data_IF_928821575582
#
_entry.id   IF_928821575582
#
_cell.length_a   1.000
_cell.length_b   1.000
_cell.length_c   1.000
_cell.angle_alpha   90.00
_cell.angle_beta   90.00
_cell.angle_gamma   90.00
#
_symmetry.space_group_name_H-M   'P 1'
#
loop_
_entity.id
_entity.type
_entity.pdbx_description
1 polymer ?
#
# COMPACT_ATOMS: atom_id res chain seq x y z
N UNK A 1 61.03 19.58 -24.28
CA UNK A 1 60.46 18.41 -24.05
C UNK A 1 59.71 18.79 -22.57
N UNK A 2 58.19 19.19 -23.18
CA UNK A 2 57.22 19.03 -21.99
C UNK A 2 56.21 18.81 -22.79
N UNK A 3 55.11 17.33 -21.65
CA UNK A 3 54.25 16.56 -22.70
C UNK A 3 52.98 17.25 -23.14
N UNK A 4 51.93 17.30 -23.86
CA UNK A 4 50.91 17.72 -24.37
C UNK A 4 49.60 17.17 -23.09
N UNK A 5 48.93 17.65 -22.38
CA UNK A 5 47.51 17.29 -21.71
C UNK A 5 46.66 16.95 -22.44
N UNK A 6 45.80 15.80 -22.42
CA UNK A 6 44.95 14.90 -23.59
C UNK A 6 43.62 15.47 -22.22
N UNK A 7 42.78 15.89 -23.02
CA UNK A 7 41.68 16.34 -22.40
C UNK A 7 40.71 14.59 -22.75
N UNK A 8 41.01 13.62 -22.53
CA UNK A 8 40.12 12.68 -22.23
C UNK A 8 40.20 12.31 -20.63
N UNK A 9 38.97 11.81 -20.03
CA UNK A 9 38.28 10.82 -18.85
C UNK A 9 38.09 12.01 -17.79
N UNK A 10 36.90 13.11 -17.81
CA UNK A 10 36.14 12.93 -17.16
C UNK A 10 34.46 12.54 -17.63
N UNK A 11 34.95 11.26 -17.74
CA UNK A 11 33.72 9.98 -17.16
C UNK A 11 33.12 10.47 -15.72
N UNK A 12 32.48 11.13 -15.41
CA UNK A 12 32.12 11.53 -14.01
C UNK A 12 30.82 10.48 -14.09
N UNK A 13 31.37 9.35 -13.61
CA UNK A 13 30.33 7.96 -13.27
C UNK A 13 29.27 8.85 -12.20
N UNK A 14 28.26 9.62 -12.76
CA UNK A 14 26.95 9.14 -11.88
C UNK A 14 26.71 8.04 -11.50
N UNK A 15 26.77 7.65 -10.40
CA UNK A 15 26.34 6.36 -10.34
C UNK A 15 24.72 6.98 -8.94
N UNK A 16 24.04 7.73 -9.93
CA UNK A 16 22.51 8.23 -8.73
C UNK A 16 22.43 6.59 -8.08
N UNK A 17 22.89 6.31 -6.88
CA UNK A 17 22.35 5.33 -5.77
C UNK A 17 20.65 5.80 -5.95
N UNK A 18 19.97 5.21 -6.52
CA UNK A 18 18.59 5.56 -6.37
C UNK A 18 17.85 4.21 -5.24
N UNK A 19 18.82 4.41 -4.05
CA UNK A 19 18.56 3.55 -2.96
C UNK A 19 16.65 4.11 -2.13
N UNK A 20 16.12 5.00 -2.62
CA UNK A 20 15.00 5.28 -2.60
C UNK A 20 13.69 3.89 -1.90
N UNK A 21 13.83 3.62 -0.82
CA UNK A 21 12.65 2.70 -0.48
C UNK A 21 11.00 2.74 -1.37
N UNK A 22 11.40 2.81 -2.45
CA UNK A 22 9.87 3.47 -3.24
C UNK A 22 9.44 1.80 -3.77
N UNK A 23 9.34 1.50 -2.66
CA UNK A 23 7.42 0.16 -2.98
C UNK A 23 6.51 0.70 -3.54
N UNK A 24 6.63 1.52 -4.54
CA UNK A 24 5.83 2.16 -5.55
C UNK A 24 6.10 2.17 -6.90
N UNK A 25 5.84 1.22 -7.88
CA UNK A 25 6.22 1.47 -9.05
C UNK A 25 5.84 2.83 -9.96
N UNK A 26 6.87 2.84 -10.54
CA UNK A 26 6.68 3.94 -11.51
C UNK A 26 6.04 4.08 -12.35
N UNK A 27 5.32 2.74 -12.71
CA UNK A 27 4.35 2.55 -14.23
C UNK A 27 3.18 2.82 -13.41
N UNK A 28 2.93 2.81 -12.33
CA UNK A 28 1.49 2.85 -11.57
C UNK A 28 1.53 4.59 -11.39
N UNK A 29 2.47 4.98 -11.16
CA UNK A 29 2.43 6.76 -10.49
C UNK A 29 1.53 7.32 -11.86
N UNK A 30 0.99 7.42 -12.90
CA UNK A 30 0.13 8.03 -13.80
C UNK A 30 -1.49 7.63 -13.40
N UNK A 31 -1.51 6.51 -12.97
CA UNK A 31 -2.73 6.25 -12.80
C UNK A 31 -3.03 6.66 -11.34
N UNK A 32 -2.45 6.53 -9.74
CA UNK A 32 -2.24 7.17 -8.80
C UNK A 32 -2.51 8.83 -8.67
N UNK A 33 -1.65 9.87 -9.71
CA UNK A 33 -1.77 10.85 -9.29
C UNK A 33 -3.47 11.58 -9.90
N UNK A 34 -4.11 10.20 -10.77
CA UNK A 34 -5.71 10.72 -11.17
C UNK A 34 -6.48 9.98 -10.35
N UNK A 35 -6.29 9.31 -9.13
CA UNK A 35 -7.24 9.18 -8.17
C UNK A 35 -7.58 10.30 -7.50
N UNK A 36 -8.82 10.41 -7.39
CA UNK A 36 -9.71 11.66 -6.77
C UNK A 36 -10.35 10.95 -5.00
N UNK A 37 -9.75 10.67 -4.41
CA UNK A 37 -10.32 10.47 -3.01
C UNK A 37 -11.74 10.93 -2.99
N UNK A 38 -11.98 12.54 -3.51
CA UNK A 38 -13.67 12.85 -3.37
C UNK A 38 -14.91 12.47 -4.27
N UNK A 39 -14.55 11.59 -5.36
CA UNK A 39 -15.29 10.88 -6.35
C UNK A 39 -15.39 9.19 -6.07
N UNK A 40 -14.32 8.83 -5.40
CA UNK A 40 -14.70 7.11 -4.32
C UNK A 40 -15.79 6.91 -4.74
N UNK A 41 -16.41 5.78 -4.61
CA UNK A 41 -17.39 4.98 -3.68
C UNK A 41 -16.99 4.08 -3.11
N UNK A 42 -16.45 3.83 -1.65
CA UNK A 42 -15.72 2.84 -0.83
C UNK A 42 -17.26 1.85 -1.03
N UNK A 43 -17.92 1.93 -1.16
CA UNK A 43 -18.65 0.38 -1.46
C UNK A 43 -17.77 -0.72 -2.58
N UNK A 44 -17.56 0.07 -3.47
CA UNK A 44 -16.84 -0.16 -4.79
C UNK A 44 -15.17 -0.33 -4.97
N UNK A 45 -14.58 0.31 -4.12
CA UNK A 45 -13.24 0.34 -3.86
C UNK A 45 -12.89 -1.19 -3.50
N UNK A 46 -11.46 -1.42 -3.86
CA UNK A 46 -11.20 -3.30 -3.56
C UNK A 46 -9.79 -2.94 -3.32
N UNK A 47 -9.26 -3.61 -2.56
CA UNK A 47 -7.67 -3.34 -2.06
C UNK A 47 -7.14 -4.71 -2.52
N UNK A 48 -6.35 -5.29 -2.91
CA UNK A 48 -5.57 -6.38 -2.52
C UNK A 48 -4.53 -6.58 -2.28
N UNK A 49 -4.03 -7.73 -1.55
CA UNK A 49 -2.63 -8.29 -1.06
C UNK A 49 -2.37 -9.52 -1.12
N UNK A 50 -0.66 -9.09 -1.77
CA UNK A 50 -0.17 -10.27 -2.01
C UNK A 50 0.91 -10.37 -1.19
N UNK A 51 0.94 -11.78 -0.29
CA UNK A 51 1.76 -11.99 0.97
C UNK A 51 2.55 -13.46 0.50
N UNK A 52 3.47 -13.97 1.10
CA UNK A 52 3.77 -14.89 1.29
C UNK A 52 3.36 -16.03 1.79
N UNK A 53 2.69 -17.08 1.34
CA UNK A 53 2.14 -18.52 1.69
C UNK A 53 2.13 -18.89 2.59
N UNK A 54 3.28 -18.68 3.77
CA UNK A 54 3.43 -18.73 4.79
C UNK A 54 2.70 -17.82 6.13
N UNK A 55 2.47 -16.93 5.47
CA UNK A 55 1.39 -15.80 6.22
C UNK A 55 -0.33 -16.47 5.81
N UNK A 56 -0.96 -16.05 6.84
CA UNK A 56 -2.42 -15.59 6.41
C UNK A 56 -2.61 -14.74 7.80
N UNK A 57 -3.90 -13.71 7.06
CA UNK A 57 -4.44 -12.58 7.28
C UNK A 57 -6.02 -13.39 8.55
N UNK A 58 -5.79 -12.72 9.60
CA UNK A 58 -7.16 -12.54 10.37
C UNK A 58 -7.82 -11.45 10.14
N UNK A 59 -9.13 -11.62 10.43
CA UNK A 59 -10.18 -10.07 10.64
C UNK A 59 -9.03 -8.83 11.50
N UNK A 60 -9.62 -8.21 10.45
CA UNK A 60 -9.13 -6.81 11.29
C UNK A 60 -7.16 -6.90 10.80
N UNK A 61 -6.48 -7.90 10.41
CA UNK A 61 -5.24 -7.46 9.86
C UNK A 61 -4.71 -7.08 8.66
N UNK A 62 -5.40 -6.88 7.94
CA UNK A 62 -5.87 -5.77 6.96
C UNK A 62 -6.37 -4.53 7.22
N UNK A 63 -5.34 -3.24 6.93
CA UNK A 63 -6.18 -2.10 7.72
C UNK A 63 -5.56 -0.67 6.18
N UNK A 64 -6.87 0.27 5.47
CA UNK A 64 -6.48 0.76 4.91
C UNK A 64 -6.19 2.04 5.73
N UNK A 65 -5.16 2.61 5.27
CA UNK A 65 -4.81 4.35 6.37
C UNK A 65 -5.18 5.44 5.47
N UNK A 66 -5.72 6.11 5.63
CA UNK A 66 -6.13 7.48 5.36
C UNK A 66 -5.29 8.43 6.36
N UNK A 67 -4.43 9.57 5.52
CA UNK A 67 -3.53 10.11 6.12
C UNK A 67 -3.92 11.39 5.56
N UNK A 68 -4.73 12.43 6.10
CA UNK A 68 -4.52 14.02 6.01
C UNK A 68 -3.65 14.76 6.38
N UNK A 69 -3.30 16.04 6.20
CA UNK A 69 -2.19 16.94 6.34
C UNK A 69 -2.75 18.58 5.96
N UNK A 70 -2.73 19.28 6.98
CA UNK A 70 -2.98 21.05 6.87
C UNK A 70 -2.28 21.38 6.37
N UNK A 71 -1.64 22.51 6.29
CA UNK A 71 -0.71 23.23 5.20
C UNK A 71 0.04 23.85 6.29
N UNK A 72 -0.60 23.90 7.49
CA UNK A 72 0.52 23.96 9.07
C UNK A 72 1.05 22.30 9.19
N UNK A 73 1.44 21.84 8.41
CA UNK A 73 1.83 20.24 8.59
C UNK A 73 1.07 19.33 9.76
N UNK A 74 -0.01 19.94 9.97
CA UNK A 74 -0.45 18.92 11.26
C UNK A 74 -1.09 17.83 10.98
N UNK A 75 -0.89 16.37 10.52
CA UNK A 75 -1.44 15.87 10.33
C UNK A 75 -2.21 14.70 11.25
N UNK A 76 -3.39 13.87 10.45
CA UNK A 76 -4.05 12.94 10.99
C UNK A 76 -4.33 11.52 10.04
N UNK A 77 -4.21 10.63 10.97
CA UNK A 77 -4.43 8.88 10.55
C UNK A 77 -5.26 8.53 10.68
N UNK A 78 -6.21 8.61 10.11
CA UNK A 78 -7.79 7.96 9.66
C UNK A 78 -7.77 6.27 9.56
N UNK A 79 -7.74 4.92 10.50
CA UNK A 79 -7.85 3.84 10.23
C UNK A 79 -9.37 2.92 10.09
N UNK A 80 -9.07 2.15 8.83
CA UNK A 80 -10.28 1.67 8.21
C UNK A 80 -9.66 0.25 7.97
N UNK A 81 -10.88 -0.55 8.95
CA UNK A 81 -10.08 -2.14 9.05
C UNK A 81 -10.71 -2.94 7.32
N UNK A 82 -10.30 -3.61 6.97
CA UNK A 82 -10.56 -4.19 5.14
C UNK A 82 -10.92 -5.71 6.01
N UNK A 83 -11.91 -6.03 5.34
CA UNK A 83 -12.53 -7.23 5.87
C UNK A 83 -12.53 -8.13 4.18
N UNK A 84 -12.11 -9.45 3.76
CA UNK A 84 -12.28 -10.10 2.60
C UNK A 84 -13.64 -9.91 1.77
N UNK A 85 -13.57 -9.85 0.78
CA UNK A 85 -14.52 -9.66 0.02
C UNK A 85 -14.60 -11.27 -0.12
N UNK A 86 -15.93 -10.88 -0.58
CA UNK A 86 -17.25 -12.00 -0.42
C UNK A 86 -17.33 -12.97 -2.31
N UNK A 87 -17.45 -11.69 -3.14
CA UNK A 87 -17.33 -12.35 -4.66
C UNK A 87 -16.44 -12.66 -5.24
N UNK A 88 -16.64 -14.15 -5.79
CA UNK A 88 -15.17 -14.56 -7.07
C UNK A 88 -14.86 -13.34 -7.87
N UNK A 89 -15.87 -12.43 -8.34
CA UNK A 89 -16.05 -11.75 -9.33
C UNK A 89 -15.23 -10.45 -9.32
N UNK A 90 -15.22 -9.88 -8.00
CA UNK A 90 -14.20 -9.08 -7.47
C UNK A 90 -12.42 -9.58 -7.48
N UNK A 91 -12.25 -10.86 -8.01
CA UNK A 91 -10.86 -10.82 -7.86
C UNK A 91 -10.07 -10.87 -9.70
N UNK A 92 -11.48 -10.54 -10.20
CA UNK A 92 -10.96 -10.48 -11.40
C UNK A 92 -10.15 -9.46 -12.37
N UNK A 93 -9.32 -9.54 -13.06
CA UNK A 93 -8.17 -8.80 -12.95
C UNK A 93 -6.74 -8.88 -12.18
N UNK A 94 -6.51 -9.65 -11.28
CA UNK A 94 -5.66 -10.38 -10.77
C UNK A 94 -4.66 -11.48 -10.58
N UNK A 95 -5.15 -12.01 -11.75
CA UNK A 95 -4.69 -13.00 -11.98
C UNK A 95 -2.96 -12.47 -12.73
N UNK A 96 -2.61 -11.33 -13.44
CA UNK A 96 -1.69 -10.69 -13.77
C UNK A 96 -0.79 -10.82 -12.70
N UNK A 97 -1.39 -10.32 -10.82
CA UNK A 97 -0.50 -10.42 -10.12
C UNK A 97 -0.11 -11.66 -9.48
N UNK A 98 -0.08 -12.57 -9.26
CA UNK A 98 -0.03 -14.39 -9.24
C UNK A 98 1.49 -14.32 -9.50
N UNK A 99 1.90 -15.35 -8.38
CA UNK A 99 3.32 -15.10 -8.08
C UNK A 99 3.38 -16.74 -7.19
N UNK A 100 3.86 -17.29 -7.75
CA UNK A 100 4.27 -18.83 -7.16
C UNK A 100 5.19 -18.25 -5.72
N UNK A 101 4.29 -19.31 -4.56
CA UNK A 101 4.87 -19.11 -2.98
C UNK A 101 3.98 -18.07 -2.45
N UNK A 102 3.37 -16.91 -3.60
CA UNK A 102 2.23 -16.21 -2.80
C UNK A 102 0.60 -16.33 -2.88
N UNK A 103 0.17 -15.99 -2.01
CA UNK A 103 -1.19 -15.77 -1.45
C UNK A 103 -1.70 -14.40 -2.05
N UNK A 104 -2.90 -14.34 -2.50
CA UNK A 104 -3.42 -13.16 -3.20
C UNK A 104 -5.18 -13.37 -2.64
N UNK A 105 -5.14 -12.01 -1.57
CA UNK A 105 -6.70 -12.08 -0.79
C UNK A 105 -7.30 -10.79 -1.24
N UNK A 106 -8.58 -10.08 -1.50
CA UNK A 106 -9.10 -8.88 -2.07
C UNK A 106 -9.96 -8.63 -0.95
N UNK A 107 -9.78 -7.60 -0.23
CA UNK A 107 -10.54 -7.06 0.50
C UNK A 107 -11.72 -5.87 -0.37
N UNK A 108 -12.39 -5.47 0.70
CA UNK A 108 -13.29 -4.24 0.83
C UNK A 108 -13.39 -3.67 1.99
N UNK A 109 -13.62 -2.11 2.42
CA UNK A 109 -13.83 -1.64 3.49
C UNK A 109 -15.13 -2.12 4.51
N UNK A 110 -14.57 -2.35 5.66
CA UNK A 110 -15.79 -2.74 6.42
C UNK A 110 -17.18 -2.41 5.92
N UNK A 111 -18.38 -2.38 6.04
CA UNK A 111 -19.28 -1.87 5.95
C UNK A 111 -19.50 -0.70 6.46
N UNK A 112 -19.31 -1.34 8.02
CA UNK A 112 -19.76 -0.38 8.95
C UNK A 112 -18.60 0.98 9.54
N UNK A 113 -17.57 1.06 8.44
CA UNK A 113 -16.70 1.94 8.29
C UNK A 113 -17.01 2.70 7.02
N UNK A 114 -17.77 2.48 6.48
CA UNK A 114 -18.12 2.74 5.10
C UNK A 114 -18.68 4.40 5.38
N UNK A 115 -19.20 4.94 6.23
CA UNK A 115 -20.23 6.22 6.39
C UNK A 115 -19.17 6.78 7.37
N UNK A 116 -17.83 6.30 7.98
CA UNK A 116 -16.78 7.03 8.45
C UNK A 116 -15.75 7.84 7.73
N UNK A 117 -15.44 6.73 6.37
CA UNK A 117 -15.09 7.60 5.21
C UNK A 117 -16.03 8.58 4.62
N UNK A 118 -17.25 8.87 4.33
CA UNK A 118 -18.20 9.73 3.99
C UNK A 118 -17.66 10.79 4.67
N UNK A 119 -18.22 10.67 5.94
CA UNK A 119 -17.72 12.00 6.75
C UNK A 119 -15.99 12.43 6.38
N UNK A 120 -15.29 11.69 6.51
CA UNK A 120 -13.97 11.87 5.96
C UNK A 120 -13.97 13.01 4.22
N UNK A 121 -14.13 12.51 3.50
CA UNK A 121 -14.81 12.95 2.32
C UNK A 121 -15.38 14.48 2.80
N UNK A 122 -16.34 14.34 3.20
CA UNK A 122 -17.17 16.20 3.64
C UNK A 122 -16.54 16.96 4.40
N UNK A 123 -15.36 16.20 5.54
CA UNK A 123 -14.35 17.20 5.95
C UNK A 123 -13.68 17.53 5.20
N UNK A 124 -12.51 16.83 4.02
CA UNK A 124 -12.02 17.27 2.86
C UNK A 124 -12.87 18.15 2.44
N UNK A 125 -13.61 17.92 1.39
CA UNK A 125 -14.57 19.10 0.67
C UNK A 125 -15.08 20.72 1.54
N UNK A 126 -15.27 20.75 2.81
CA UNK A 126 -15.66 21.29 3.90
C UNK A 126 -14.47 22.72 3.88
N UNK A 127 -13.20 21.82 3.76
CA UNK A 127 -11.32 21.99 4.11
C UNK A 127 -11.24 23.32 3.03
N UNK A 128 -11.51 22.77 1.39
CA UNK A 128 -11.80 23.33 0.55
C UNK A 128 -12.17 24.81 0.05
N UNK A 129 -13.27 24.55 1.00
CA UNK A 129 -14.57 26.13 0.71
C UNK A 129 -13.95 27.01 2.11
N UNK A 130 -13.57 26.45 3.29
CA UNK A 130 -13.80 27.68 4.48
C UNK A 130 -12.60 27.50 5.08
N UNK A 131 -11.11 26.65 5.04
CA UNK A 131 -9.84 26.59 5.79
C UNK A 131 -9.08 26.37 4.89
N UNK A 132 -7.67 25.93 5.76
CA UNK A 132 -6.32 25.52 5.09
C UNK A 132 -6.72 24.14 4.53
N UNK A 133 -6.20 24.13 3.55
CA UNK A 133 -6.58 22.82 2.13
C UNK A 133 -5.58 21.49 3.08
N UNK A 134 -6.80 20.39 3.09
CA UNK A 134 -6.11 19.34 3.52
C UNK A 134 -6.07 18.58 2.24
N UNK A 135 -4.41 17.81 2.68
CA UNK A 135 -4.14 17.05 1.60
C UNK A 135 -4.16 15.51 1.97
N UNK A 136 -4.15 14.38 0.97
CA UNK A 136 -4.72 13.97 1.38
C UNK A 136 -3.76 12.10 0.56
N UNK A 137 -3.38 10.89 1.37
CA UNK A 137 -2.74 10.30 1.10
C UNK A 137 -3.21 8.60 1.44
N UNK A 138 -3.82 7.93 0.25
CA UNK A 138 -4.25 6.71 0.84
C UNK A 138 -2.83 5.33 1.06
N UNK A 139 -3.07 4.91 2.07
CA UNK A 139 -2.30 3.81 2.19
C UNK A 139 -2.51 2.19 2.39
N UNK A 140 -2.84 1.41 1.91
CA UNK A 140 -3.09 0.02 2.07
C UNK A 140 -1.81 -0.85 2.85
N UNK A 141 -2.05 -1.03 4.16
CA UNK A 141 -0.90 -2.22 4.73
C UNK A 141 -1.57 -3.38 5.38
N UNK A 142 -0.68 -4.33 5.82
CA UNK A 142 -0.63 -5.30 6.98
C UNK A 142 -0.27 -5.38 8.20
N UNK A 143 -1.27 -4.91 8.92
CA UNK A 143 -0.89 -4.36 10.62
C UNK A 143 -0.47 -5.73 11.73
N UNK A 144 -1.02 -7.02 11.00
CA UNK A 144 -1.06 -8.03 11.64
C UNK A 144 -0.80 -9.54 10.84
N UNK A 145 -1.03 -10.29 11.21
CA UNK A 145 -1.23 -11.70 10.89
C UNK A 145 -0.73 -13.06 11.40
N UNK A 146 -0.87 -14.33 11.36
CA UNK A 146 -0.20 -15.22 11.67
C UNK A 146 0.14 -16.31 11.12
N UNK A 147 1.35 -16.49 11.08
CA UNK A 147 2.19 -17.94 10.44
C UNK A 147 1.48 -19.29 10.41
N UNK A 148 1.40 -19.44 9.25
CA UNK A 148 0.89 -20.67 9.06
C UNK A 148 1.67 -22.13 8.60
N UNK A 149 3.60 -21.33 8.76
CA UNK A 149 4.41 -22.82 8.61
C UNK A 149 5.37 -21.55 9.45
N UNK A 150 6.74 -22.44 9.44
CA UNK A 150 7.92 -21.22 9.89
C UNK A 150 8.28 -20.82 8.46
N UNK A 151 8.74 -19.14 8.87
CA UNK A 151 9.03 -18.53 7.65
C UNK A 151 10.41 -18.54 7.76
N UNK A 152 10.34 -18.56 6.53
CA UNK A 152 11.98 -18.65 6.33
C UNK A 152 12.65 -16.93 6.83
N UNK A 153 14.30 -17.17 7.52
CA UNK A 153 14.78 -15.98 7.16
C UNK A 153 15.08 -15.38 6.13
N UNK A 154 15.62 -13.82 6.24
CA UNK A 154 15.33 -12.93 4.80
C UNK A 154 13.92 -11.49 4.88
N UNK A 155 13.87 -11.54 3.49
CA UNK A 155 12.13 -10.38 3.59
C UNK A 155 11.35 -10.92 3.73
N UNK A 156 9.93 -10.93 4.20
CA UNK A 156 8.80 -11.54 3.78
C UNK A 156 8.11 -9.80 2.97
N UNK A 157 8.26 -9.88 1.76
CA UNK A 157 7.42 -9.02 0.60
C UNK A 157 6.38 -9.23 0.86
N UNK A 158 5.78 -7.93 0.91
CA UNK A 158 4.30 -7.46 0.38
C UNK A 158 3.88 -7.09 -0.48
N UNK A 159 3.10 -7.13 -1.58
CA UNK A 159 2.46 -6.22 -2.13
C UNK A 159 1.05 -5.77 -1.90
N UNK A 160 0.54 -4.46 -2.00
CA UNK A 160 -0.88 -3.49 -1.70
C UNK A 160 -1.43 -3.15 -3.42
N UNK A 161 -2.36 -3.17 -3.54
CA UNK A 161 -3.06 -2.86 -4.62
C UNK A 161 -4.40 -1.94 -4.44
N UNK A 162 -4.96 -1.29 -5.27
CA UNK A 162 -6.01 -0.65 -5.22
C UNK A 162 -6.76 -0.71 -6.44
N UNK A 163 -8.13 -0.97 -6.47
CA UNK A 163 -8.76 -1.09 -7.40
C UNK A 163 -10.45 0.41 -6.99
N UNK A 164 -10.17 1.35 -7.31
CA UNK A 164 -10.97 2.34 -7.25
C UNK A 164 -12.35 2.18 -7.36
N UNK A 165 -12.78 1.15 -8.46
CA UNK A 165 -14.21 1.13 -8.81
C UNK A 165 -14.45 0.06 -9.37
N UNK A 166 -15.73 -0.59 -9.64
CA UNK A 166 -16.19 -1.85 -10.60
C UNK A 166 -15.52 -1.96 -11.66
N UNK A 167 -15.48 -0.96 -12.47
CA UNK A 167 -15.23 -1.54 -13.68
C UNK A 167 -13.74 -0.73 -13.99
N UNK A 168 -13.03 -0.46 -12.78
CA UNK A 168 -11.55 -0.17 -12.63
C UNK A 168 -10.42 -1.16 -12.72
N UNK A 169 -9.39 -0.92 -13.07
CA UNK A 169 -8.00 -1.91 -12.75
C UNK A 169 -7.96 -2.03 -11.97
N UNK A 170 -6.63 -3.03 -11.06
CA UNK A 170 -5.98 -2.91 -10.02
C UNK A 170 -4.50 -2.04 -10.32
N UNK A 171 -4.38 -0.93 -9.45
CA UNK A 171 -3.44 0.14 -8.89
C UNK A 171 -1.95 -0.48 -8.30
N UNK A 172 -0.96 -0.88 -8.68
CA UNK A 172 0.12 -1.23 -7.42
C UNK A 172 0.41 0.26 -6.35
N UNK A 173 -0.20 0.00 -5.78
CA UNK A 173 0.14 1.02 -4.34
C UNK A 173 1.67 0.52 -3.96
N UNK A 174 2.09 -0.32 -3.50
CA UNK A 174 3.17 -0.74 -3.03
C UNK A 174 4.00 -2.30 -3.66
N UNK A 175 5.16 -2.59 -4.31
CA UNK A 175 5.34 -3.50 -4.71
C UNK A 175 6.05 -4.14 -3.62
N UNK A 176 6.88 -5.71 -3.32
CA UNK A 176 7.21 -6.34 -2.73
C UNK A 176 8.10 -5.72 -1.63
N UNK A 177 7.70 -4.63 -0.65
CA UNK A 177 7.88 -4.12 0.25
C UNK A 177 7.85 -5.24 1.26
N UNK A 178 9.39 -4.96 2.40
CA UNK A 178 9.67 -5.86 3.27
C UNK A 178 8.98 -5.61 4.57
N UNK A 179 7.89 -6.56 5.13
CA UNK A 179 7.08 -6.47 6.10
C UNK A 179 7.94 -6.43 7.68
N UNK A 180 9.37 -7.31 7.67
CA UNK A 180 10.02 -6.78 8.35
C UNK A 180 10.83 -5.53 9.22
N UNK A 181 10.26 -5.19 8.01
CA UNK A 181 11.52 -3.12 8.00
C UNK A 181 9.97 -2.41 8.25
N UNK A 182 8.84 -2.84 7.58
CA UNK A 182 7.56 -2.01 8.45
C UNK A 182 6.44 -1.93 9.39
N UNK A 183 6.69 -3.37 10.14
CA UNK A 183 6.52 -3.72 11.58
C UNK A 183 7.65 -4.04 12.26
N UNK A 184 8.43 -2.95 12.75
CA UNK A 184 10.01 -3.19 13.62
C UNK A 184 9.47 -4.05 14.90
N UNK A 185 9.90 -4.92 15.07
CA UNK A 185 9.46 -5.31 16.19
C UNK A 185 10.46 -6.66 16.72
N UNK A 186 11.37 -6.28 17.78
CA UNK A 186 12.43 -7.43 18.36
C UNK A 186 12.03 -8.94 18.17
N UNK A 187 10.66 -9.19 18.79
CA UNK A 187 9.80 -10.45 19.23
C UNK A 187 8.82 -10.20 17.67
N UNK A 188 9.47 -11.45 16.44
CA UNK A 188 8.18 -10.86 15.31
C UNK A 188 7.57 -12.23 15.65
N UNK A 189 7.54 -13.47 16.23
CA UNK A 189 6.93 -13.95 16.44
C UNK A 189 5.79 -14.15 17.47
N UNK A 190 6.24 -12.64 18.55
CA UNK A 190 5.01 -12.21 19.89
C UNK A 190 4.02 -11.60 18.43
N UNK A 191 4.25 -11.12 17.71
CA UNK A 191 3.45 -9.92 16.48
C UNK A 191 2.65 -10.90 15.48
N UNK A 192 3.28 -11.76 15.02
CA UNK A 192 2.75 -12.90 14.29
C UNK A 192 2.84 -14.45 14.92
N UNK A 193 1.78 -14.59 15.76
CA UNK A 193 1.75 -16.11 16.26
C UNK A 193 1.49 -16.73 14.99
N UNK A 194 1.63 -18.09 15.42
CA UNK A 194 0.79 -19.24 14.44
C UNK A 194 -0.58 -19.16 13.98
N UNK A 195 -0.80 -19.19 13.10
CA UNK A 195 -2.74 -19.72 12.94
C UNK A 195 -3.00 -20.73 13.71
N UNK A 196 -4.15 -20.14 14.31
CA UNK A 196 -5.07 -21.62 15.19
C UNK A 196 -5.46 -22.24 13.83
N UNK A 197 -5.26 -23.63 14.30
CA UNK A 197 -5.71 -24.66 13.74
C UNK A 197 -7.10 -24.65 13.34
#
# INVERSE_FOLDING_TARGET
MSLPVSPSFILLALSLALSGCFGVPVSSLPRLMRLDFMTMDFNEVRAALRLPASLALRPGDAVMTIRTRTEDGVETADRFVLVEAPEPAERAGLAEQARAGFTLGVFRVAPYDVPRLAALQARIRASRDRGPRLRGSIDIRVSGGCLREAVAEGPLPVSSYLKPGRGERFITLAEDVDLRQSIPSADWAERMPRCAA
#
